data_IF_150437392346
#
_entry.id   IF_150437392346
#
_cell.length_a   1.000
_cell.length_b   1.000
_cell.length_c   1.000
_cell.angle_alpha   90.00
_cell.angle_beta   90.00
_cell.angle_gamma   90.00
#
_symmetry.space_group_name_H-M   'P 1'
#
loop_
_entity.id
_entity.type
_entity.pdbx_description
1 polymer ?
#
# COMPACT_ATOMS: atom_id res chain seq x y z
N UNK A 1 5.45 -38.07 7.66
CA UNK A 1 5.00 -37.78 6.35
C UNK A 1 4.75 -36.85 6.35
N UNK A 2 5.41 -36.13 4.96
CA UNK A 2 5.42 -34.62 4.64
C UNK A 2 3.90 -34.12 4.37
N UNK A 3 3.71 -33.35 4.75
CA UNK A 3 2.37 -32.52 5.22
C UNK A 3 2.08 -31.78 3.84
N UNK A 4 1.94 -32.54 2.41
CA UNK A 4 1.65 -31.96 1.33
C UNK A 4 0.45 -31.27 1.18
N UNK A 5 -0.38 -31.34 1.99
CA UNK A 5 -1.74 -31.33 1.73
C UNK A 5 -2.24 -29.82 2.37
N UNK A 6 -0.98 -29.19 3.03
CA UNK A 6 -0.89 -27.91 3.22
C UNK A 6 -0.68 -26.88 2.29
N UNK A 7 0.75 -27.45 1.25
CA UNK A 7 1.07 -26.59 0.15
C UNK A 7 -0.02 -26.82 -0.86
N UNK A 8 -0.81 -27.95 -1.01
CA UNK A 8 -1.82 -28.33 -2.28
C UNK A 8 -2.88 -27.19 -2.01
N UNK A 9 -3.45 -27.08 -0.83
CA UNK A 9 -4.77 -26.26 -0.10
C UNK A 9 -4.08 -24.79 -0.44
N UNK A 10 -2.94 -24.18 -0.02
CA UNK A 10 -2.29 -22.88 -0.33
C UNK A 10 -2.06 -23.00 -2.00
N UNK A 11 -1.55 -23.44 -2.85
CA UNK A 11 -1.44 -23.23 -4.05
C UNK A 11 -3.35 -23.06 -4.34
N UNK A 12 -3.77 -23.98 -4.18
CA UNK A 12 -5.43 -24.04 -4.26
C UNK A 12 -6.20 -22.17 -4.76
N UNK A 13 -5.85 -21.66 -3.16
CA UNK A 13 -6.54 -20.73 -3.30
C UNK A 13 -5.67 -19.23 -3.36
N UNK A 14 -4.68 -19.47 -4.16
CA UNK A 14 -3.74 -18.50 -4.93
C UNK A 14 -2.83 -18.33 -4.15
N UNK A 15 -2.35 -18.86 -3.14
CA UNK A 15 -1.07 -18.20 -2.31
C UNK A 15 0.46 -17.81 -2.52
N UNK A 16 0.28 -18.16 -3.85
CA UNK A 16 1.69 -17.82 -4.72
C UNK A 16 1.69 -16.87 -5.46
N UNK A 17 0.44 -16.43 -5.98
CA UNK A 17 -0.23 -15.12 -6.45
C UNK A 17 0.14 -14.11 -5.11
N UNK A 18 -0.12 -14.43 -4.19
CA UNK A 18 -0.42 -13.51 -2.94
C UNK A 18 0.86 -13.30 -2.67
N UNK A 19 1.84 -14.36 -2.52
CA UNK A 19 3.17 -14.32 -2.02
C UNK A 19 4.16 -13.11 -2.85
N UNK A 20 3.53 -13.87 -4.09
CA UNK A 20 4.65 -13.22 -5.32
C UNK A 20 4.22 -11.52 -5.27
N UNK A 21 2.66 -11.48 -4.70
CA UNK A 21 2.29 -10.37 -4.57
C UNK A 21 2.59 -8.93 -3.23
N UNK A 22 3.05 -9.72 -2.28
CA UNK A 22 3.47 -9.35 -1.20
C UNK A 22 4.65 -8.77 -1.23
N UNK A 23 5.68 -9.46 -2.71
CA UNK A 23 7.46 -9.12 -1.99
C UNK A 23 7.43 -7.52 -3.23
N UNK A 24 6.97 -7.39 -4.18
CA UNK A 24 6.92 -5.64 -4.34
C UNK A 24 6.86 -4.72 -2.92
N UNK A 25 5.39 -5.06 -2.80
CA UNK A 25 5.52 -4.40 -1.55
C UNK A 25 6.60 -3.95 -0.43
N UNK A 26 6.99 -5.13 -0.36
CA UNK A 26 8.13 -5.26 0.59
C UNK A 26 9.62 -4.00 0.39
N UNK A 27 9.54 -4.23 -0.61
CA UNK A 27 10.51 -3.06 -1.37
C UNK A 27 10.09 -1.40 -1.06
N UNK A 28 9.07 -1.04 -1.06
CA UNK A 28 8.36 0.35 -0.75
C UNK A 28 8.31 0.56 0.86
N UNK A 29 8.52 -0.70 1.46
CA UNK A 29 8.58 -0.68 3.14
C UNK A 29 10.48 -0.59 3.68
N UNK A 30 10.93 -0.96 2.85
CA UNK A 30 12.20 -1.17 2.83
C UNK A 30 13.43 -0.03 2.55
N UNK A 31 12.44 1.04 2.12
CA UNK A 31 12.95 2.61 1.99
C UNK A 31 13.56 3.38 3.19
N UNK A 32 13.11 2.49 4.58
CA UNK A 32 13.19 3.30 6.03
C UNK A 32 13.37 2.25 6.81
N UNK A 33 14.50 1.67 6.78
CA UNK A 33 14.98 1.45 8.43
C UNK A 33 16.03 2.44 8.39
N UNK A 34 15.62 3.23 9.14
CA UNK A 34 16.18 4.56 10.40
C UNK A 34 17.64 3.40 11.08
N UNK A 35 18.38 3.92 9.99
CA UNK A 35 19.60 3.68 11.07
C UNK A 35 19.82 4.50 12.24
N UNK A 36 19.65 4.19 13.83
CA UNK A 36 19.77 5.23 14.37
C UNK A 36 20.97 5.46 14.82
N UNK A 37 22.14 5.82 14.17
CA UNK A 37 23.60 6.08 14.47
C UNK A 37 24.50 7.30 13.90
N UNK A 38 23.85 8.08 13.27
CA UNK A 38 24.61 9.45 12.97
C UNK A 38 23.71 10.45 13.01
N UNK A 39 23.90 11.09 14.23
CA UNK A 39 23.49 12.50 14.70
C UNK A 39 23.18 13.83 13.74
N UNK A 40 24.36 14.01 12.71
CA UNK A 40 24.58 15.04 12.52
C UNK A 40 24.27 15.51 10.89
N UNK A 41 23.36 14.50 9.92
CA UNK A 41 22.96 14.80 8.45
C UNK A 41 21.48 13.98 8.19
N UNK A 42 20.87 13.87 9.32
CA UNK A 42 19.50 13.61 9.09
C UNK A 42 18.12 14.54 8.64
N UNK A 43 18.38 15.60 8.50
CA UNK A 43 17.76 16.75 8.09
C UNK A 43 17.08 16.38 6.98
N UNK A 44 17.62 16.18 5.74
CA UNK A 44 17.23 15.92 4.23
C UNK A 44 16.03 15.04 3.75
N UNK A 45 15.55 14.03 4.85
CA UNK A 45 14.86 13.12 5.06
C UNK A 45 13.39 13.57 5.93
N UNK A 46 13.72 14.46 6.64
CA UNK A 46 12.51 14.94 7.39
C UNK A 46 11.76 15.75 7.23
N UNK A 47 12.25 16.37 5.93
CA UNK A 47 11.98 17.47 4.98
C UNK A 47 11.45 16.95 4.00
N UNK A 48 11.26 15.96 3.15
CA UNK A 48 10.88 15.60 2.45
C UNK A 48 9.42 15.25 2.08
N UNK A 49 9.20 16.44 1.53
CA UNK A 49 7.19 16.22 1.40
C UNK A 49 6.66 14.60 0.94
N UNK A 50 6.07 14.29 1.44
CA UNK A 50 5.41 12.79 0.78
C UNK A 50 5.06 13.49 -0.60
N UNK A 51 5.58 11.98 -1.17
CA UNK A 51 5.14 12.76 -2.96
C UNK A 51 3.91 12.41 -3.46
N UNK A 52 3.05 13.38 -3.64
CA UNK A 52 1.64 13.77 -4.17
C UNK A 52 1.52 12.85 -5.51
N UNK A 53 1.10 11.84 -5.71
CA UNK A 53 1.38 10.89 -7.13
C UNK A 53 -0.10 10.63 -7.41
N UNK A 54 -1.24 10.23 -6.41
CA UNK A 54 -2.30 9.64 -6.83
C UNK A 54 -3.40 10.75 -7.02
N UNK A 55 -3.96 10.24 -8.00
CA UNK A 55 -5.56 10.94 -8.20
C UNK A 55 -6.70 10.06 -8.07
N UNK A 56 -7.96 10.52 -7.57
CA UNK A 56 -8.95 9.39 -8.02
C UNK A 56 -10.67 9.88 -8.74
N UNK A 57 -11.01 9.26 -9.33
CA UNK A 57 -12.30 10.04 -8.99
C UNK A 57 -13.59 9.34 -8.16
N UNK A 58 -13.93 10.79 -7.67
CA UNK A 58 -15.05 11.12 -6.54
C UNK A 58 -16.28 10.47 -7.38
N UNK A 59 -17.62 10.50 -6.64
CA UNK A 59 -18.88 10.01 -6.59
C UNK A 59 -19.30 11.58 -7.75
N UNK A 60 -19.30 12.32 -7.45
CA UNK A 60 -19.41 13.27 -8.55
C UNK A 60 -19.18 13.27 -10.08
N UNK A 61 -18.06 12.43 -10.54
CA UNK A 61 -17.08 12.53 -11.70
C UNK A 61 -15.92 13.25 -11.71
N UNK A 62 -15.71 13.62 -10.55
CA UNK A 62 -14.81 15.03 -10.65
C UNK A 62 -13.19 14.37 -10.71
N UNK A 63 -12.21 14.60 -11.00
CA UNK A 63 -10.83 14.07 -10.39
C UNK A 63 -10.25 14.92 -9.55
N UNK A 64 -9.64 14.47 -8.37
CA UNK A 64 -9.46 14.42 -7.48
C UNK A 64 -7.98 14.51 -6.74
N UNK A 65 -7.17 14.88 -6.69
CA UNK A 65 -5.71 15.10 -6.69
C UNK A 65 -4.44 16.11 -7.18
N UNK A 66 -3.47 16.00 -7.01
CA UNK A 66 -2.32 14.70 -6.42
C UNK A 66 -2.64 14.68 -5.03
N UNK A 67 -2.53 13.61 -4.59
CA UNK A 67 -2.66 13.15 -3.03
C UNK A 67 -1.70 12.24 -2.45
N UNK A 68 -1.27 12.36 -1.41
CA UNK A 68 -0.67 11.36 -0.46
C UNK A 68 -1.37 9.71 -0.13
N UNK A 69 -0.49 8.98 0.07
CA UNK A 69 -1.19 7.67 0.39
C UNK A 69 -1.59 7.62 1.48
N UNK A 70 -1.04 8.00 2.45
CA UNK A 70 -1.86 8.81 3.91
C UNK A 70 -3.58 9.32 3.83
N UNK A 71 -3.46 10.20 2.82
CA UNK A 71 -4.55 11.05 2.52
C UNK A 71 -6.12 9.95 1.92
N UNK A 72 -5.27 8.92 0.80
CA UNK A 72 -6.04 7.83 0.81
C UNK A 72 -6.71 7.01 1.58
N UNK A 73 -5.79 6.53 2.81
CA UNK A 73 -6.20 5.49 3.77
C UNK A 73 -6.89 6.28 4.66
N UNK A 74 -7.08 7.32 4.74
CA UNK A 74 -8.18 8.53 5.72
C UNK A 74 -9.62 8.25 4.99
N UNK A 75 -9.32 8.60 3.65
CA UNK A 75 -10.60 8.16 2.61
C UNK A 75 -11.35 7.40 2.90
N UNK A 76 -10.61 6.02 3.16
CA UNK A 76 -10.90 4.65 3.06
C UNK A 76 -11.58 4.54 4.45
N UNK A 77 -10.85 5.24 5.68
CA UNK A 77 -11.07 4.99 6.94
C UNK A 77 -12.81 5.77 7.22
N UNK A 78 -12.85 6.84 6.72
CA UNK A 78 -14.31 7.66 6.02
C UNK A 78 -15.33 6.28 5.36
N UNK A 79 -14.88 5.73 4.79
CA UNK A 79 -15.69 4.97 3.55
C UNK A 79 -16.13 6.52 2.51
N UNK A 80 -15.50 7.28 1.98
CA UNK A 80 -15.64 7.99 1.07
C UNK A 80 -15.31 7.41 -0.31
N UNK A 81 -13.94 6.78 -0.41
CA UNK A 81 -14.33 5.43 -1.33
C UNK A 81 -14.09 4.17 -1.06
N UNK A 82 -13.95 3.52 -2.29
CA UNK A 82 -14.55 1.55 -2.20
C UNK A 82 -13.50 1.35 -3.12
N UNK A 83 -13.45 0.07 -3.29
CA UNK A 83 -12.56 -0.94 -3.78
C UNK A 83 -13.09 -0.86 -5.45
N UNK A 84 -13.94 -0.07 -6.05
CA UNK A 84 -14.68 0.25 -7.22
C UNK A 84 -14.07 1.56 -7.64
N UNK A 85 -13.55 2.49 -6.67
CA UNK A 85 -13.11 4.10 -6.75
C UNK A 85 -11.73 3.44 -7.83
N UNK A 86 -11.81 4.61 -8.85
CA UNK A 86 -10.70 4.40 -9.94
C UNK A 86 -9.61 5.37 -9.93
N UNK A 87 -8.38 5.26 -9.25
CA UNK A 87 -7.66 6.06 -9.02
C UNK A 87 -6.50 5.67 -10.72
N UNK A 88 -5.38 7.14 -10.20
CA UNK A 88 -4.22 6.95 -11.39
C UNK A 88 -3.48 7.69 -10.85
N UNK A 89 -1.97 7.25 -11.20
CA UNK A 89 -0.81 8.13 -10.72
C UNK A 89 0.02 8.17 -11.91
N UNK A 90 0.79 9.02 -12.00
CA UNK A 90 2.01 9.29 -12.98
C UNK A 90 2.41 8.34 -13.47
N UNK A 91 2.71 7.51 -14.80
CA UNK A 91 3.77 6.34 -15.10
C UNK A 91 2.38 5.22 -15.33
N UNK A 92 1.32 5.57 -14.55
CA UNK A 92 -0.02 4.41 -15.14
C UNK A 92 -0.41 4.81 -16.21
N UNK A 93 -0.43 3.99 -17.23
CA UNK A 93 -1.40 3.89 -18.84
C UNK A 93 -2.98 4.05 -18.71
N UNK A 94 -3.72 3.69 -17.80
CA UNK A 94 -4.85 4.19 -17.38
C UNK A 94 -4.82 4.59 -16.54
N UNK A 95 -6.76 4.65 -15.97
CA UNK A 95 -7.00 4.67 -14.23
C UNK A 95 -7.39 3.23 -14.68
N UNK A 96 -7.33 2.97 -13.17
CA UNK A 96 -7.46 1.48 -12.71
C UNK A 96 -8.45 1.20 -10.74
N UNK A 97 -9.43 0.77 -11.39
CA UNK A 97 -10.00 0.40 -9.78
C UNK A 97 -9.26 0.28 -8.80
N UNK A 98 -9.63 0.94 -7.33
CA UNK A 98 -8.54 0.64 -6.26
C UNK A 98 -8.00 -0.78 -5.92
N UNK A 99 -9.33 -1.81 -6.18
CA UNK A 99 -8.78 -3.55 -6.03
C UNK A 99 -7.59 -3.85 -7.04
N UNK A 100 -7.83 -3.06 -8.20
CA UNK A 100 -6.73 -3.47 -9.38
C UNK A 100 -5.13 -3.23 -9.22
N UNK A 101 -5.18 -1.88 -8.28
CA UNK A 101 -4.21 -1.18 -7.77
C UNK A 101 -3.41 -2.06 -6.92
N UNK A 102 -2.43 -2.81 -6.77
CA UNK A 102 -1.66 -3.60 -5.94
C UNK A 102 -1.45 -2.61 -4.82
N UNK A 103 -0.13 -1.70 -4.80
CA UNK A 103 0.46 -0.79 -4.12
C UNK A 103 -0.80 0.10 -3.13
N UNK A 104 -1.86 0.58 -3.63
CA UNK A 104 -2.98 1.22 -2.60
C UNK A 104 -4.07 -0.03 -1.95
N UNK A 105 -4.01 -1.59 -2.45
CA UNK A 105 -4.92 -2.53 -2.19
C UNK A 105 -4.05 -2.80 -0.78
N UNK A 106 -2.77 -3.11 -0.66
CA UNK A 106 -1.72 -2.63 0.87
C UNK A 106 -1.73 -2.47 1.44
N UNK A 107 -1.67 -0.69 0.98
CA UNK A 107 -1.39 0.39 1.76
C UNK A 107 -2.95 1.24 2.27
N UNK A 108 -3.84 -0.01 2.19
CA UNK A 108 -5.03 0.02 2.43
C UNK A 108 -5.10 -1.73 3.28
N UNK A 109 -4.96 -1.94 3.19
CA UNK A 109 -5.11 -3.84 3.81
C UNK A 109 -4.22 -3.82 5.13
N UNK A 110 -4.20 -2.63 5.76
CA UNK A 110 -4.00 -2.17 7.46
C UNK A 110 -5.02 -2.85 8.14
N UNK A 111 -4.78 -4.08 8.77
CA UNK A 111 -4.47 -4.03 10.22
C UNK A 111 -2.77 -4.34 10.00
N UNK A 112 -1.98 -3.22 10.12
CA UNK A 112 -0.58 -3.23 10.47
C UNK A 112 -0.71 -4.47 12.16
N UNK A 113 0.42 -5.52 11.94
CA UNK A 113 0.56 -5.78 13.26
C UNK A 113 1.23 -4.87 13.57
N UNK A 114 1.16 -4.11 14.63
CA UNK A 114 1.69 -3.91 16.13
C UNK A 114 2.69 -4.91 16.43
N UNK A 115 4.06 -5.01 16.30
CA UNK A 115 5.24 -5.71 16.48
C UNK A 115 5.26 -5.58 17.82
N UNK A 116 4.62 -4.91 18.67
CA UNK A 116 4.71 -4.12 19.98
C UNK A 116 4.35 -5.60 20.76
N UNK A 117 5.51 -6.16 21.85
CA UNK A 117 4.55 -7.34 22.24
C UNK A 117 3.73 -6.38 23.65
N UNK A 118 2.86 -7.09 24.16
CA UNK A 118 1.68 -7.15 24.83
C UNK A 118 3.10 -6.95 26.09
N UNK A 119 2.81 -5.97 27.35
CA UNK A 119 3.44 -5.80 28.58
C UNK A 119 2.61 -7.13 29.70
#
# INVERSE_FOLDING_TARGET
MKVLSNVEACVLVGGCVLAVDLITVVHETSERTSIPLQSNLIAASAFMEPLKEWMYIDKDGSQVGPMEKDAIRRLWSKKDIDWTTRFWASGMLDWKKLRDIRELRWALASRVPVITPPQ
#
